data_IF_474502722808
#
_entry.id   IF_474502722808
#
_cell.length_a   1.000
_cell.length_b   1.000
_cell.length_c   1.000
_cell.angle_alpha   90.00
_cell.angle_beta   90.00
_cell.angle_gamma   90.00
#
_symmetry.space_group_name_H-M   'P 1'
#
loop_
_entity.id
_entity.type
_entity.pdbx_description
1 polymer ?
#
# COMPACT_ATOMS: atom_id res chain seq x y z
N UNK A 1 -11.23 -21.37 11.82
CA UNK A 1 -9.88 -19.93 11.05
C UNK A 1 -8.80 -19.21 11.24
N UNK A 2 -7.62 -19.48 10.87
CA UNK A 2 -6.48 -19.45 11.67
C UNK A 2 -6.49 -18.33 10.86
N UNK A 3 -6.42 -16.85 11.81
CA UNK A 3 -6.29 -15.55 11.62
C UNK A 3 -4.66 -15.43 11.76
N UNK A 4 -3.75 -14.78 11.05
CA UNK A 4 -2.79 -13.80 10.90
C UNK A 4 -3.04 -12.32 10.75
N UNK A 5 -1.64 -11.89 11.33
CA UNK A 5 -1.74 -10.57 11.65
C UNK A 5 -0.39 -9.98 10.58
N UNK A 6 -0.93 -9.43 9.34
CA UNK A 6 0.38 -9.39 8.43
C UNK A 6 0.84 -7.33 9.11
N UNK A 7 1.71 -7.29 9.32
CA UNK A 7 2.67 -5.81 9.28
C UNK A 7 2.60 -5.64 7.84
N UNK A 8 1.54 -4.20 7.65
CA UNK A 8 1.83 -3.59 6.03
C UNK A 8 2.47 -2.31 6.26
N UNK A 9 3.08 -1.88 5.16
CA UNK A 9 3.63 -0.75 4.93
C UNK A 9 3.61 -0.20 3.34
N UNK A 10 3.10 1.05 3.01
CA UNK A 10 3.02 1.69 1.75
C UNK A 10 4.65 1.55 1.19
N UNK A 11 4.77 1.72 -0.03
CA UNK A 11 6.27 1.60 -0.38
C UNK A 11 6.62 2.97 -0.48
N UNK A 12 7.89 3.53 0.07
CA UNK A 12 8.17 5.02 0.78
C UNK A 12 7.88 5.47 1.62
N UNK A 13 6.93 4.73 2.74
CA UNK A 13 7.04 5.43 3.93
C UNK A 13 7.67 5.28 4.99
N UNK A 14 8.29 5.96 5.70
CA UNK A 14 8.67 5.53 6.65
C UNK A 14 8.15 4.80 7.80
N UNK A 15 8.70 4.04 8.84
CA UNK A 15 8.59 2.90 9.36
C UNK A 15 7.14 3.23 10.63
N UNK A 16 7.32 3.90 11.02
CA UNK A 16 6.29 4.59 11.81
C UNK A 16 4.85 4.24 11.31
N UNK A 17 4.64 4.84 10.02
CA UNK A 17 3.35 4.17 9.18
C UNK A 17 3.01 3.03 9.08
N UNK A 18 4.04 1.78 9.63
CA UNK A 18 3.41 0.47 9.70
C UNK A 18 2.21 0.22 10.42
N UNK A 19 1.38 -0.53 9.25
CA UNK A 19 -0.26 -0.50 10.15
C UNK A 19 -0.32 -1.72 9.84
N UNK A 20 -0.88 -3.10 11.01
CA UNK A 20 -0.92 -3.88 10.72
C UNK A 20 -2.91 -4.43 10.20
N UNK A 21 -2.75 -5.76 9.07
CA UNK A 21 -4.31 -6.10 9.23
C UNK A 21 -4.09 -7.06 9.17
N UNK A 22 -5.40 -7.80 9.82
CA UNK A 22 -5.82 -9.12 10.02
C UNK A 22 -6.38 -9.88 8.88
N UNK A 23 -6.21 -11.17 8.43
CA UNK A 23 -6.75 -11.79 7.20
C UNK A 23 -6.41 -13.24 7.89
N UNK A 24 -7.00 -13.93 7.03
CA UNK A 24 -7.40 -15.23 7.34
C UNK A 24 -6.42 -16.55 6.17
N UNK A 25 -5.85 -17.09 7.08
CA UNK A 25 -4.90 -18.02 5.75
C UNK A 25 -5.71 -18.51 5.17
N UNK A 26 -6.94 -19.03 4.88
CA UNK A 26 -7.91 -18.99 3.75
C UNK A 26 -8.15 -18.35 2.53
N UNK A 27 -7.62 -17.03 3.01
CA UNK A 27 -7.95 -15.97 1.99
C UNK A 27 -7.25 -15.57 1.12
N UNK A 28 -7.61 -14.68 0.06
CA UNK A 28 -6.80 -14.71 -0.89
C UNK A 28 -5.44 -13.45 -0.82
N UNK A 29 -4.87 -13.29 -1.69
CA UNK A 29 -4.09 -12.14 -1.82
C UNK A 29 -4.87 -11.01 -2.51
N UNK A 30 -6.19 -11.37 -3.34
CA UNK A 30 -7.12 -10.54 -3.52
C UNK A 30 -8.22 -10.05 -2.75
N UNK A 31 -8.31 -10.88 -1.78
CA UNK A 31 -9.07 -10.49 -0.65
C UNK A 31 -8.22 -9.43 0.49
N UNK A 32 -7.08 -9.79 0.67
CA UNK A 32 -6.29 -8.78 1.71
C UNK A 32 -5.67 -6.95 0.43
N UNK A 33 -5.87 -6.83 -0.57
CA UNK A 33 -6.15 -6.21 -1.11
C UNK A 33 -7.43 -4.81 -0.84
N UNK A 34 -8.46 -5.92 -0.65
CA UNK A 34 -9.81 -5.59 -0.19
C UNK A 34 -9.71 -4.93 0.87
N UNK A 35 -9.01 -5.59 1.93
CA UNK A 35 -8.67 -5.12 3.37
C UNK A 35 -8.00 -4.58 3.96
N UNK A 36 -6.47 -3.90 3.11
CA UNK A 36 -6.16 -3.03 2.68
C UNK A 36 -6.11 -2.01 2.27
N UNK A 37 -7.24 -1.55 1.31
CA UNK A 37 -8.02 -0.45 1.19
C UNK A 37 -9.13 0.11 2.30
N UNK A 38 -9.42 -0.82 2.57
CA UNK A 38 -10.52 -0.77 3.90
C UNK A 38 -10.07 0.19 5.09
N UNK A 39 -8.94 -0.66 5.62
CA UNK A 39 -7.81 -0.23 6.86
C UNK A 39 -7.16 1.40 6.04
N UNK A 40 -6.95 1.92 5.19
CA UNK A 40 -6.03 2.53 4.72
C UNK A 40 -7.13 4.01 4.13
N UNK A 41 -8.68 3.54 4.46
CA UNK A 41 -9.47 4.69 4.10
C UNK A 41 -9.32 6.09 4.78
N UNK A 42 -9.46 7.17 4.25
CA UNK A 42 -9.89 7.69 2.59
C UNK A 42 -8.62 7.13 1.89
N UNK A 43 -7.18 7.58 2.38
CA UNK A 43 -5.81 7.23 1.25
C UNK A 43 -5.65 6.45 0.21
N UNK A 44 -6.60 5.18 0.25
CA UNK A 44 -6.62 4.46 -0.79
C UNK A 44 -7.91 4.28 -1.45
N UNK A 45 -8.98 5.46 -1.21
CA UNK A 45 -10.54 5.41 -1.71
C UNK A 45 -10.45 5.45 -3.43
N UNK A 46 -9.86 6.41 -3.90
CA UNK A 46 -9.57 6.44 -5.10
C UNK A 46 -8.70 5.31 -6.48
N UNK A 47 -8.20 4.27 -5.65
CA UNK A 47 -7.33 3.50 -5.84
C UNK A 47 -8.28 1.89 -5.82
N UNK A 48 -8.44 1.17 -7.05
CA UNK A 48 -8.96 0.12 -7.30
C UNK A 48 -8.48 -1.17 -6.23
N UNK A 49 -9.34 -1.94 -5.70
CA UNK A 49 -8.04 -2.54 -4.70
C UNK A 49 -7.22 -3.84 -5.85
N UNK A 50 -7.72 -3.70 -7.18
CA UNK A 50 -6.94 -5.12 -7.89
C UNK A 50 -5.73 -4.31 -8.35
N UNK A 51 -5.51 -3.12 -8.23
CA UNK A 51 -4.45 -2.59 -9.00
C UNK A 51 -3.59 -1.78 -7.22
N UNK A 52 -3.52 -2.38 -6.50
CA UNK A 52 -2.61 -2.47 -5.52
C UNK A 52 -1.81 -3.58 -5.72
N UNK A 53 -0.31 -3.34 -5.68
CA UNK A 53 0.90 -4.49 -6.23
C UNK A 53 1.05 -4.39 -4.59
N UNK A 54 1.47 -5.93 -4.03
CA UNK A 54 1.51 -6.63 -2.79
C UNK A 54 3.01 -7.44 -3.36
N UNK A 55 3.99 -6.99 -2.12
CA UNK A 55 5.12 -7.47 -1.93
C UNK A 55 5.09 -8.12 -0.83
N UNK A 56 5.83 -9.33 -1.11
CA UNK A 56 6.24 -10.72 0.60
C UNK A 56 7.82 -9.62 0.86
N UNK A 57 7.54 -9.49 2.04
CA UNK A 57 9.25 -9.40 2.34
C UNK A 57 9.45 -9.58 4.03
N UNK A 58 10.76 -10.02 4.61
CA UNK A 58 10.75 -9.83 5.72
C UNK A 58 12.32 -9.52 6.44
N UNK A 59 11.73 -8.22 6.67
CA UNK A 59 12.06 -6.62 7.12
C UNK A 59 12.14 -6.50 8.55
N UNK A 60 13.23 -6.52 9.34
CA UNK A 60 12.85 -5.51 10.43
C UNK A 60 12.17 -4.36 10.46
N UNK A 61 11.24 -3.93 11.05
CA UNK A 61 10.73 -2.44 11.00
C UNK A 61 11.79 -1.20 11.48
N UNK A 62 12.77 -0.77 10.84
CA UNK A 62 14.05 -0.08 11.32
C UNK A 62 13.88 0.79 9.84
N UNK A 63 14.56 2.06 10.00
CA UNK A 63 14.59 2.15 8.81
C UNK A 63 15.85 2.26 7.88
N UNK A 64 16.47 2.19 8.28
CA UNK A 64 18.17 0.91 7.89
C UNK A 64 17.90 -0.26 6.79
N UNK A 65 16.73 -0.93 7.09
CA UNK A 65 16.37 -1.71 6.53
C UNK A 65 15.35 -1.41 5.48
N UNK A 66 14.93 -0.72 5.25
CA UNK A 66 13.96 -0.23 4.66
C UNK A 66 14.69 0.65 3.18
N UNK A 67 15.76 1.07 3.73
CA UNK A 67 16.81 2.14 2.65
C UNK A 67 17.26 0.91 1.35
N UNK A 68 17.21 0.02 2.20
CA UNK A 68 17.75 -1.59 1.06
C UNK A 68 16.74 -2.06 0.42
N UNK A 69 15.53 -1.62 0.60
CA UNK A 69 14.31 -2.59 0.05
C UNK A 69 14.33 -3.17 -1.65
N UNK A 70 14.43 -4.42 -1.69
CA UNK A 70 14.37 -4.97 -2.58
C UNK A 70 12.97 -5.42 -2.85
N UNK A 71 12.27 -5.32 -3.64
CA UNK A 71 11.07 -5.67 -4.19
C UNK A 71 10.91 -6.70 -5.86
N UNK A 72 11.47 -8.11 -4.62
CA UNK A 72 11.24 -9.00 -5.73
C UNK A 72 10.19 -10.27 -5.91
N UNK A 73 9.72 -10.38 -4.80
CA UNK A 73 8.61 -10.84 -4.86
C UNK A 73 7.20 -10.89 -4.71
N UNK A 74 6.77 -10.30 -5.81
CA UNK A 74 5.18 -9.81 -6.01
C UNK A 74 4.26 -10.95 -5.88
N UNK A 75 3.44 -10.43 -5.23
CA UNK A 75 1.84 -11.89 -4.89
C UNK A 75 1.20 -11.53 -5.72
N UNK A 76 0.71 -12.99 -6.03
CA UNK A 76 -0.57 -13.31 -6.98
C UNK A 76 -1.82 -12.82 -6.30
N UNK A 77 -3.00 -12.01 -7.02
CA UNK A 77 -3.87 -12.29 -6.26
C UNK A 77 -4.86 -13.55 -6.10
N UNK A 78 -4.86 -14.35 -6.40
CA UNK A 78 -5.16 -15.94 -6.66
C UNK A 78 -4.55 -16.57 -5.78
N UNK A 79 -3.47 -16.04 -4.96
CA UNK A 79 -2.34 -17.21 -4.14
C UNK A 79 -3.38 -16.76 -2.86
N UNK A 80 -3.31 -18.15 -2.09
CA UNK A 80 -3.65 -18.24 -0.54
C UNK A 80 -2.61 -17.33 0.18
N UNK A 81 -3.50 -16.35 1.54
CA UNK A 81 -2.13 -16.19 2.32
C UNK A 81 -1.65 -17.17 3.03
N UNK A 82 -2.35 -18.36 3.47
CA UNK A 82 -1.49 -19.33 4.47
C UNK A 82 -0.05 -20.28 3.05
N UNK A 83 -0.23 -19.82 2.28
CA UNK A 83 0.17 -20.43 1.57
C UNK A 83 1.78 -19.97 0.86
N UNK A 84 1.65 -18.49 0.84
CA UNK A 84 2.33 -17.51 0.67
C UNK A 84 3.26 -16.91 1.35
N UNK A 85 2.64 -16.70 2.93
CA UNK A 85 3.35 -16.45 4.20
C UNK A 85 4.18 -17.82 4.94
N UNK A 86 3.99 -18.98 4.38
CA UNK A 86 3.88 -20.26 5.59
C UNK A 86 3.61 -20.50 6.70
N UNK A 87 3.59 -21.34 7.24
CA UNK A 87 3.49 -21.47 8.64
C UNK A 87 4.60 -20.91 9.61
N UNK A 88 5.35 -20.04 9.30
CA UNK A 88 6.17 -19.81 9.51
C UNK A 88 5.82 -18.29 10.80
N UNK A 89 5.71 -18.78 12.17
CA UNK A 89 5.47 -17.47 12.87
C UNK A 89 6.01 -16.04 12.29
N UNK A 90 5.36 -15.19 11.93
CA UNK A 90 5.77 -14.04 11.60
C UNK A 90 6.17 -12.93 12.60
N UNK A 91 7.59 -12.57 12.80
CA UNK A 91 7.99 -12.15 13.69
C UNK A 91 7.43 -10.69 13.85
N UNK A 92 6.61 -10.27 15.01
CA UNK A 92 6.24 -8.69 15.44
C UNK A 92 6.74 -8.06 15.03
N UNK A 93 8.23 -7.62 14.82
CA UNK A 93 8.88 -6.59 14.81
C UNK A 93 9.23 -6.69 13.55
N UNK A 94 7.90 -7.04 12.56
CA UNK A 94 9.19 -7.10 11.10
C UNK A 94 7.95 -6.77 10.15
N UNK A 95 8.77 -5.92 9.20
CA UNK A 95 7.32 -5.53 7.77
C UNK A 95 7.68 -7.29 7.13
N UNK A 96 6.23 -7.34 6.84
CA UNK A 96 5.66 -8.43 6.21
C UNK A 96 5.08 -8.51 4.75
N UNK A 97 4.33 -7.62 4.41
CA UNK A 97 4.00 -6.67 3.14
C UNK A 97 4.16 -5.25 3.13
N UNK A 98 4.76 -4.85 1.60
CA UNK A 98 4.94 -3.81 1.40
C UNK A 98 3.75 -3.53 0.06
N UNK A 99 2.97 -2.47 0.50
CA UNK A 99 1.62 -2.04 -0.53
C UNK A 99 2.54 -0.72 -1.42
N UNK A 100 2.68 -1.44 -2.79
CA UNK A 100 2.73 -0.34 -4.04
C UNK A 100 1.67 0.10 -4.96
N UNK A 101 1.54 1.71 -4.66
CA UNK A 101 0.67 2.51 -5.41
C UNK A 101 0.79 2.02 -7.05
N UNK A 102 -0.07 2.01 -7.50
CA UNK A 102 0.19 2.30 -9.22
C UNK A 102 0.54 3.78 -9.08
N UNK A 103 1.24 3.55 -10.89
CA UNK A 103 2.29 5.02 -11.06
C UNK A 103 1.61 5.65 -11.49
N UNK A 104 -0.01 6.11 -11.57
CA UNK A 104 -0.68 6.67 -12.54
C UNK A 104 -1.65 7.50 -10.82
N UNK A 105 -0.92 6.88 -9.52
CA UNK A 105 -1.32 7.59 -8.31
C UNK A 105 -0.79 8.68 -7.74
N UNK A 106 -0.90 9.75 -8.38
CA UNK A 106 -0.20 11.08 -7.40
C UNK A 106 -1.23 10.83 -6.28
N UNK A 107 -0.46 10.96 -4.83
CA UNK A 107 -0.63 11.07 -4.26
C UNK A 107 -1.31 12.68 -3.90
N UNK A 108 -2.41 13.36 -3.30
CA UNK A 108 -3.05 14.30 -2.66
C UNK A 108 -2.09 15.44 -2.31
N UNK A 109 -1.12 15.06 -1.90
CA UNK A 109 -0.23 16.70 -1.78
C UNK A 109 0.81 16.79 -3.29
N UNK A 110 0.67 15.39 -3.85
CA UNK A 110 1.36 16.12 -5.36
C UNK A 110 0.38 17.21 -6.18
N UNK A 111 -0.75 17.10 -6.03
CA UNK A 111 -2.46 17.21 -6.57
C UNK A 111 -2.38 18.31 -5.82
N UNK A 112 -1.40 19.67 -5.71
CA UNK A 112 -1.61 21.06 -5.63
C UNK A 112 -2.52 21.70 -6.60
N UNK A 113 -3.59 22.49 -6.68
CA UNK A 113 -4.38 22.80 -7.34
C UNK A 113 -3.90 23.70 -8.57
N UNK A 114 -3.80 23.24 -9.36
CA UNK A 114 -2.77 24.02 -10.84
C UNK A 114 -3.58 25.11 -10.70
N UNK A 115 -2.67 26.56 -10.80
CA UNK A 115 -3.17 27.67 -10.45
C UNK A 115 -4.04 28.06 -11.65
N UNK A 116 -5.20 28.16 -11.57
CA UNK A 116 -6.27 28.87 -12.50
C UNK A 116 -6.06 30.21 -12.52
N UNK A 117 -5.04 30.53 -13.53
CA UNK A 117 -4.27 31.65 -13.76
C UNK A 117 -5.79 32.57 -14.76
N UNK A 118 -6.45 33.49 -14.30
CA UNK A 118 -7.65 34.11 -15.04
C UNK A 118 -6.35 35.00 -15.92
N UNK A 119 -7.03 34.45 -16.93
CA UNK A 119 -6.73 34.92 -18.19
C UNK A 119 -7.23 36.65 -18.12
N UNK A 120 -6.18 37.58 -18.05
CA UNK A 120 -6.57 38.76 -18.54
C UNK A 120 -7.69 39.09 -19.19
N UNK A 121 -9.12 39.87 -19.04
CA UNK A 121 -9.42 40.25 -19.95
C UNK A 121 -8.98 41.75 -20.05
N UNK A 122 -8.46 42.01 -20.86
CA UNK A 122 -8.00 43.39 -21.74
C UNK A 122 -8.91 43.42 -22.62
N UNK A 123 -9.83 44.19 -23.02
CA UNK A 123 -10.74 43.62 -24.16
C UNK A 123 -12.16 44.65 -24.24
N UNK A 124 -11.66 46.39 -23.69
CA UNK A 124 -11.87 47.35 -24.51
C UNK A 124 -13.51 47.50 -25.05
N UNK A 125 -14.54 48.01 -24.45
CA UNK A 125 -15.69 49.24 -24.76
C UNK A 125 -15.44 50.00 -24.21
N UNK A 126 -15.32 51.22 -24.92
CA UNK A 126 -16.20 52.62 -25.31
C UNK A 126 -16.14 52.76 -26.50
#
# INVERSE_FOLDING_TARGET
MDDIKLNCLTFGDPVNRIFPVKVAKTETVGDLRKLLKKEKDPFFNNIPADELLLWLVSLPANDNALKNLSLENKLNPVDEIGEVVGDTSLNKKYVHIIVQLPKYYAPPSALAPSTLSPSFIEGICV
#
